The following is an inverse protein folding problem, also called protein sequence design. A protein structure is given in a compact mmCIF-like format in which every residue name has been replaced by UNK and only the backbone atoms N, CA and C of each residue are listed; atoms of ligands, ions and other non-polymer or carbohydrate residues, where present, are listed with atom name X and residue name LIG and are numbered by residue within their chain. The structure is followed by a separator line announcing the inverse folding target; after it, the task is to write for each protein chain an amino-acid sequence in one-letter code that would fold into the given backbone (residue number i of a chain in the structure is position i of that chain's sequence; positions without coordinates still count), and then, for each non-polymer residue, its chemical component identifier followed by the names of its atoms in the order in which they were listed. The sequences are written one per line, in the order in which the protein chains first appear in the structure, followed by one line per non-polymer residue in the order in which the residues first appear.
data_IF_197966807246
#
_entry.id   IF_197966807246
#
_cell.length_a   1.000
_cell.length_b   1.000
_cell.length_c   1.000
_cell.angle_alpha   90.00
_cell.angle_beta   90.00
_cell.angle_gamma   90.00
#
_symmetry.space_group_name_H-M   'P 1'
#
loop_
_entity.id
_entity.type
_entity.pdbx_description
1 polymer ?
#
# COMPACT_ATOMS: atom_id res chain seq x y z
N UNK A 1 13.54 -12.80 -47.88
CA UNK A 1 11.99 -12.88 -46.75
C UNK A 1 12.20 -13.89 -45.77
N UNK A 2 11.91 -12.67 -44.90
CA UNK A 2 11.94 -13.37 -43.14
C UNK A 2 10.99 -13.46 -42.81
N UNK A 3 9.92 -14.06 -41.92
CA UNK A 3 9.06 -14.05 -41.33
C UNK A 3 8.98 -13.27 -40.06
N UNK A 4 8.71 -12.15 -39.70
CA UNK A 4 8.34 -11.45 -38.32
C UNK A 4 7.51 -12.18 -37.71
N UNK A 5 7.67 -13.08 -36.95
CA UNK A 5 6.50 -13.69 -36.10
C UNK A 5 6.58 -12.85 -34.73
N UNK A 6 5.77 -11.95 -34.42
CA UNK A 6 5.04 -11.59 -33.45
C UNK A 6 4.22 -12.50 -32.35
N UNK A 7 4.86 -12.60 -31.36
CA UNK A 7 4.39 -13.53 -30.36
C UNK A 7 3.52 -12.36 -29.50
N UNK A 8 1.85 -12.54 -29.68
CA UNK A 8 0.97 -11.94 -28.69
C UNK A 8 1.11 -12.41 -27.10
N UNK A 9 1.66 -12.21 -26.09
CA UNK A 9 1.58 -12.30 -24.59
C UNK A 9 0.45 -11.94 -24.27
N UNK A 10 -1.04 -12.59 -24.27
CA UNK A 10 -2.13 -12.14 -23.52
C UNK A 10 -2.21 -11.83 -22.20
N UNK A 11 -1.92 -10.73 -21.34
CA UNK A 11 -1.73 -10.17 -19.99
C UNK A 11 -3.40 -10.48 -20.03
N UNK A 12 -3.50 -10.98 -19.28
CA UNK A 12 -4.98 -11.02 -18.06
C UNK A 12 -5.65 -9.36 -17.90
N UNK A 13 -6.51 -8.72 -18.81
CA UNK A 13 -6.90 -8.02 -18.47
C UNK A 13 -7.41 -8.04 -17.30
N UNK A 14 -7.29 -7.57 -16.09
CA UNK A 14 -7.80 -7.70 -14.43
C UNK A 14 -9.32 -6.30 -15.00
N UNK A 15 -10.37 -6.89 -15.07
CA UNK A 15 -11.47 -5.65 -15.32
C UNK A 15 -11.57 -4.51 -13.95
N UNK A 16 -10.65 -3.65 -14.12
CA UNK A 16 -11.19 -2.44 -13.21
C UNK A 16 -12.93 -2.00 -13.66
N UNK A 17 -13.20 -1.87 -12.60
CA UNK A 17 -14.63 -1.75 -12.16
C UNK A 17 -14.61 -0.62 -11.82
N UNK A 18 -14.87 0.54 -12.74
CA UNK A 18 -14.74 2.01 -12.89
C UNK A 18 -15.90 1.65 -12.02
N UNK A 19 -16.25 2.00 -10.87
CA UNK A 19 -17.78 2.64 -10.24
C UNK A 19 -17.82 4.18 -10.29
N UNK A 20 -18.83 4.17 -11.61
CA UNK A 20 -19.24 6.07 -11.82
C UNK A 20 -20.17 5.93 -11.01
N UNK A 21 -20.14 7.34 -10.10
CA UNK A 21 -20.92 7.84 -9.26
C UNK A 21 -21.49 7.13 -7.35
N UNK A 22 -20.40 6.96 -7.09
CA UNK A 22 -20.68 6.71 -5.47
C UNK A 22 -20.68 8.20 -4.61
N UNK A 23 -21.82 8.29 -4.16
CA UNK A 23 -22.28 9.33 -3.02
C UNK A 23 -20.81 9.50 -2.17
N UNK A 24 -20.01 8.52 -1.82
CA UNK A 24 -18.98 8.73 -1.18
C UNK A 24 -17.48 8.40 -1.61
N UNK A 25 -16.50 8.44 -0.84
CA UNK A 25 -15.08 8.56 -1.53
C UNK A 25 -15.36 6.63 -1.47
N UNK A 26 -14.15 6.40 -2.55
CA UNK A 26 -13.50 5.25 -2.47
C UNK A 26 -12.35 5.27 -1.65
N UNK A 27 -11.72 3.58 -1.21
CA UNK A 27 -10.34 3.58 -0.92
C UNK A 27 -10.17 2.48 -2.02
N UNK A 28 -8.74 2.40 -2.18
CA UNK A 28 -7.70 2.00 -3.41
C UNK A 28 -6.61 1.41 -2.55
N UNK A 29 -6.12 0.40 -2.63
CA UNK A 29 -4.92 -0.16 -2.37
C UNK A 29 -3.94 -1.04 -3.07
N UNK A 30 -2.99 -0.14 -3.52
CA UNK A 30 -2.32 -0.35 -4.50
C UNK A 30 -0.97 -0.79 -4.32
N UNK A 31 -0.20 -1.76 -5.49
CA UNK A 31 1.54 -2.26 -5.26
C UNK A 31 1.73 -2.54 -4.03
N UNK A 32 0.98 -3.26 -3.49
CA UNK A 32 1.25 -4.27 -1.88
C UNK A 32 2.33 -5.39 -2.07
N UNK A 33 3.44 -4.75 -1.78
CA UNK A 33 4.86 -6.09 -1.84
C UNK A 33 5.04 -6.26 -0.62
N UNK A 34 5.58 -7.64 -0.20
CA UNK A 34 6.09 -8.13 1.07
C UNK A 34 6.61 -8.67 0.99
N UNK A 35 8.09 -8.42 1.36
CA UNK A 35 9.41 -9.17 1.35
C UNK A 35 9.86 -9.51 3.18
N UNK A 36 10.29 -10.93 2.62
CA UNK A 36 11.26 -11.24 3.68
C UNK A 36 12.23 -11.66 3.51
N UNK A 37 13.35 -11.20 4.24
CA UNK A 37 14.93 -11.96 4.10
C UNK A 37 15.71 -12.05 5.21
N UNK A 38 16.73 -12.57 5.53
CA UNK A 38 17.61 -12.98 6.19
C UNK A 38 18.87 -11.40 6.53
N UNK A 39 19.55 -11.22 7.29
CA UNK A 39 20.23 -9.88 7.75
C UNK A 39 21.54 -10.26 8.21
N UNK A 40 21.57 -11.92 8.46
CA UNK A 40 23.14 -12.88 8.16
C UNK A 40 22.87 -13.41 6.78
N UNK A 41 24.36 -13.32 6.51
CA UNK A 41 24.83 -14.82 5.21
C UNK A 41 24.95 -16.07 5.15
N UNK A 42 25.37 -16.33 6.81
CA UNK A 42 26.40 -17.47 7.38
C UNK A 42 25.17 -19.02 6.77
N UNK A 43 25.96 -20.08 6.41
CA UNK A 43 25.02 -20.97 6.37
C UNK A 43 24.50 -21.43 7.72
N UNK A 44 24.71 -21.16 8.98
CA UNK A 44 24.04 -20.97 10.47
C UNK A 44 23.35 -20.49 10.84
N UNK A 45 22.67 -19.30 9.86
CA UNK A 45 22.26 -18.12 10.22
C UNK A 45 20.69 -18.62 10.67
N UNK A 46 20.49 -18.85 11.82
CA UNK A 46 19.13 -18.53 12.75
C UNK A 46 18.84 -16.87 13.20
N UNK A 47 19.64 -15.85 12.47
CA UNK A 47 19.90 -14.87 12.41
C UNK A 47 18.36 -14.14 12.13
N UNK A 48 18.30 -12.99 12.71
CA UNK A 48 17.58 -12.21 12.36
C UNK A 48 17.10 -12.04 11.19
N UNK A 49 15.17 -12.33 11.05
CA UNK A 49 15.05 -11.73 9.61
C UNK A 49 13.85 -10.67 9.68
N UNK A 50 14.58 -10.09 8.53
CA UNK A 50 14.03 -8.46 8.20
C UNK A 50 12.79 -8.28 7.23
N UNK A 51 11.94 -8.48 7.63
CA UNK A 51 10.26 -8.12 7.28
C UNK A 51 10.01 -6.69 6.37
N UNK A 52 9.55 -6.58 5.40
CA UNK A 52 9.56 -5.41 4.99
C UNK A 52 8.05 -5.05 4.15
N UNK A 53 7.01 -4.40 4.29
CA UNK A 53 5.94 -4.46 3.41
C UNK A 53 5.74 -2.73 2.98
N UNK A 54 5.20 -3.04 2.07
CA UNK A 54 5.20 -1.27 1.15
C UNK A 54 3.65 -1.43 0.30
N UNK A 55 3.47 -0.39 0.01
CA UNK A 55 1.62 -0.01 -0.54
C UNK A 55 1.74 1.33 -0.59
N UNK A 56 0.42 1.73 -1.33
CA UNK A 56 0.03 3.13 -1.62
C UNK A 56 -1.72 2.85 -1.03
N UNK A 57 -1.77 3.83 -0.49
CA UNK A 57 -3.28 4.21 -0.65
C UNK A 57 -3.89 5.39 -1.33
N UNK A 58 -4.91 5.10 -2.27
CA UNK A 58 -5.79 6.27 -2.47
C UNK A 58 -6.83 6.80 -2.36
N UNK A 59 -7.45 7.47 -2.14
CA UNK A 59 -8.41 7.92 -1.50
C UNK A 59 -8.62 9.33 -2.59
N UNK A 60 -10.23 8.97 -3.41
CA UNK A 60 -10.50 9.67 -3.99
C UNK A 60 -11.61 10.72 -3.83
N UNK A 61 -11.51 11.35 -2.93
CA UNK A 61 -11.77 12.83 -2.32
C UNK A 61 -10.59 13.05 -2.13
N UNK A 62 -9.45 13.08 -2.01
CA UNK A 62 -8.07 13.60 -1.52
C UNK A 62 -7.57 13.59 -3.11
N UNK A 63 -7.68 12.79 -3.47
CA UNK A 63 -6.88 12.27 -4.90
C UNK A 63 -5.37 12.35 -4.64
N UNK A 64 -4.53 12.17 -4.05
CA UNK A 64 -3.37 12.29 -3.01
C UNK A 64 -3.16 10.48 -2.93
N UNK A 65 -2.26 10.05 -3.53
CA UNK A 65 -2.16 8.84 -3.43
C UNK A 65 -0.82 8.69 -1.83
N UNK A 66 -1.19 7.90 -1.15
CA UNK A 66 -0.73 8.15 0.23
C UNK A 66 0.38 6.62 0.14
N UNK A 67 2.10 6.85 0.48
CA UNK A 67 2.82 5.58 0.37
C UNK A 67 3.39 5.12 2.20
N UNK A 68 3.05 3.79 2.30
CA UNK A 68 2.19 3.24 3.57
C UNK A 68 3.60 2.25 3.55
N UNK A 69 4.76 2.36 4.40
CA UNK A 69 6.03 1.26 4.73
C UNK A 69 6.03 0.62 5.93
N UNK A 70 6.35 -0.57 6.20
CA UNK A 70 6.82 -0.66 7.61
C UNK A 70 8.22 -1.80 7.13
N UNK A 71 9.00 -1.73 8.07
CA UNK A 71 10.08 -2.56 8.44
C UNK A 71 9.95 -3.39 9.94
N UNK A 72 9.79 -4.66 10.12
CA UNK A 72 10.19 -5.66 11.48
C UNK A 72 11.37 -6.14 11.22
N UNK A 73 12.53 -5.78 12.27
CA UNK A 73 12.96 -7.18 12.40
C UNK A 73 13.14 -7.88 13.63
N UNK A 74 12.90 -9.34 13.31
CA UNK A 74 12.96 -10.46 14.36
C UNK A 74 13.46 -11.48 13.65
N UNK A 75 13.39 -12.72 14.37
CA UNK A 75 13.83 -14.13 14.25
C UNK A 75 13.11 -14.69 12.65
N UNK A 76 11.88 -13.98 12.84
CA UNK A 76 10.65 -14.86 11.93
C UNK A 76 10.48 -13.91 10.47
N UNK A 77 10.57 -12.25 10.67
CA UNK A 77 10.40 -11.62 10.12
C UNK A 77 8.98 -11.41 10.08
N UNK A 78 8.19 -11.32 11.51
CA UNK A 78 6.74 -11.55 11.67
C UNK A 78 5.86 -10.26 12.02
N UNK A 79 4.79 -9.94 11.10
CA UNK A 79 4.12 -8.56 11.84
C UNK A 79 2.82 -8.88 13.09
N UNK A 80 2.73 -7.55 13.90
CA UNK A 80 1.51 -8.30 15.04
C UNK A 80 0.26 -7.72 14.53
N UNK A 81 -0.41 -8.15 14.64
CA UNK A 81 -2.02 -7.32 14.57
C UNK A 81 -1.60 -5.95 15.47
N UNK A 82 -1.08 -6.10 16.73
CA UNK A 82 -1.01 -5.13 17.86
C UNK A 82 -0.04 -4.17 17.21
N UNK A 83 0.68 -3.71 16.75
CA UNK A 83 1.56 -3.09 16.43
C UNK A 83 0.78 -2.08 15.16
N UNK A 84 0.61 -0.95 15.28
CA UNK A 84 0.66 0.26 13.60
C UNK A 84 1.15 0.60 13.71
N UNK A 85 1.51 1.26 12.52
CA UNK A 85 2.14 2.01 11.71
C UNK A 85 2.02 2.82 10.78
N UNK A 86 2.25 4.26 10.67
CA UNK A 86 1.79 5.61 10.21
C UNK A 86 2.32 5.61 8.88
N UNK A 87 1.64 6.08 8.00
CA UNK A 87 1.98 6.23 7.04
C UNK A 87 2.72 7.63 6.35
N UNK A 88 3.66 7.33 5.41
CA UNK A 88 3.64 8.68 5.17
C UNK A 88 2.97 9.28 4.28
N UNK A 89 2.07 10.60 4.74
CA UNK A 89 1.28 11.52 4.27
C UNK A 89 1.96 12.60 3.79
N UNK A 90 1.71 13.54 2.67
CA UNK A 90 2.20 15.06 3.13
C UNK A 90 0.68 15.59 3.72
N UNK A 91 0.89 15.98 5.42
CA UNK A 91 -0.46 17.37 5.20
C UNK A 91 -0.48 18.46 4.69
N UNK A 92 -1.20 18.56 4.38
CA UNK A 92 -1.84 19.44 3.36
C UNK A 92 -0.58 20.59 3.06
N UNK A 93 -0.47 20.72 1.25
CA UNK A 93 -0.10 21.54 1.05
C UNK A 93 0.83 21.49 -0.82
N UNK A 94 -0.21 21.98 -1.18
CA UNK A 94 0.27 20.92 -2.94
C UNK A 94 -0.62 22.31 -3.76
N UNK A 95 -0.84 23.61 -4.12
CA UNK A 95 -0.74 23.63 -5.16
C UNK A 95 -2.53 24.90 -4.97
N UNK A 96 -2.04 26.25 -4.43
CA UNK A 96 -3.27 27.32 -4.61
C UNK A 96 -3.64 27.27 -5.70
N UNK A 97 -4.90 26.43 -6.26
CA UNK A 97 -5.01 26.12 -7.52
C UNK A 97 -6.74 25.57 -7.92
N UNK A 98 -7.49 26.96 -7.39
CA UNK A 98 -8.91 27.12 -8.02
C UNK A 98 -10.08 26.31 -7.39
N UNK A 99 -11.03 26.22 -7.04
CA UNK A 99 -12.60 26.34 -6.70
C UNK A 99 -12.88 25.11 -5.34
N UNK A 100 -13.16 25.71 -4.41
CA UNK A 100 -14.71 25.79 -3.83
C UNK A 100 -14.92 23.52 -3.21
N UNK A 101 -13.97 22.51 -3.05
CA UNK A 101 -14.01 21.70 -2.66
C UNK A 101 -12.40 21.15 -2.37
N UNK A 102 -12.08 21.55 -1.44
CA UNK A 102 -10.72 20.32 -0.66
C UNK A 102 -10.73 20.28 0.49
N UNK A 103 -10.17 18.62 -0.10
CA UNK A 103 -10.14 17.74 1.34
C UNK A 103 -8.17 17.46 1.06
N UNK A 104 -8.23 16.67 2.59
CA UNK A 104 -6.79 16.56 2.59
C UNK A 104 -6.84 15.40 4.03
N UNK A 105 -5.78 14.86 3.80
CA UNK A 105 -5.96 13.77 5.00
C UNK A 105 -5.00 13.99 6.03
N UNK A 106 -5.95 13.64 6.83
CA UNK A 106 -5.53 14.02 8.61
C UNK A 106 -4.60 13.05 9.18
N UNK A 107 -4.97 11.50 8.99
CA UNK A 107 -4.10 10.67 9.30
C UNK A 107 -4.65 9.32 8.16
N UNK A 108 -3.32 8.55 8.43
CA UNK A 108 -3.31 7.38 7.35
C UNK A 108 -2.66 6.47 8.44
N UNK A 109 -2.95 5.15 8.76
CA UNK A 109 -2.06 4.35 9.76
C UNK A 109 -2.50 2.61 8.71
N UNK A 110 -1.71 1.83 9.55
CA UNK A 110 -1.81 0.78 8.93
C UNK A 110 -1.34 -0.59 10.40
N UNK A 111 -2.20 -1.36 10.36
CA UNK A 111 -1.95 -2.81 10.59
C UNK A 111 -1.61 -4.22 9.73
N UNK A 112 -0.70 -4.86 10.17
CA UNK A 112 0.20 -5.87 8.86
C UNK A 112 0.23 -7.36 10.53
N UNK A 113 -0.79 -8.32 9.54
CA UNK A 113 -0.75 -9.15 10.49
C UNK A 113 0.18 -10.66 9.59
N UNK A 114 0.84 -11.17 9.99
CA UNK A 114 1.52 -12.30 9.21
C UNK A 114 2.01 -13.39 10.56
N UNK A 115 0.99 -13.29 11.71
CA UNK A 115 1.45 -14.25 12.93
C UNK A 115 0.81 -15.80 12.16
N UNK A 116 -0.48 -16.12 11.64
CA UNK A 116 -0.66 -16.81 11.25
C UNK A 116 0.17 -17.57 9.62
N UNK A 117 0.60 -18.79 9.54
CA UNK A 117 1.18 -19.26 8.35
C UNK A 117 0.46 -18.81 7.07
N UNK A 118 0.84 -18.37 6.26
CA UNK A 118 0.33 -18.40 4.68
C UNK A 118 -1.11 -17.11 5.18
N UNK A 119 -0.90 -16.46 5.92
CA UNK A 119 -2.14 -15.48 6.11
C UNK A 119 -1.82 -14.32 6.13
N UNK A 120 -1.85 -13.32 5.52
CA UNK A 120 -1.76 -11.78 4.84
C UNK A 120 -2.57 -10.77 5.28
N UNK A 121 -2.61 -10.36 6.83
CA UNK A 121 -3.85 -9.07 6.86
C UNK A 121 -4.04 -8.42 7.21
N UNK A 122 -3.99 -7.14 6.00
CA UNK A 122 -3.47 -5.58 5.92
C UNK A 122 -5.03 -5.15 6.52
N UNK A 123 -4.64 -4.35 7.52
CA UNK A 123 -5.85 -3.60 7.96
C UNK A 123 -5.28 -2.17 7.72
N UNK A 124 -5.86 -1.21 7.06
CA UNK A 124 -5.93 0.50 6.88
C UNK A 124 -6.89 1.23 7.86
N UNK A 125 -6.57 1.94 8.39
CA UNK A 125 -7.52 3.17 8.36
C UNK A 125 -6.89 4.57 8.14
N UNK A 126 -7.82 5.45 7.40
CA UNK A 126 -7.36 6.55 6.97
C UNK A 126 -8.77 7.86 7.51
N UNK A 127 -7.95 8.55 7.83
CA UNK A 127 -9.48 10.23 8.16
C UNK A 127 -8.89 10.96 7.10
N UNK A 128 -10.23 11.62 6.91
CA UNK A 128 -10.28 12.98 6.03
C UNK A 128 -10.92 14.04 6.40
N UNK A 129 -10.85 15.60 5.78
CA UNK A 129 -11.62 16.02 6.06
C UNK A 129 -11.79 16.84 4.67
N UNK A 130 -12.69 18.12 4.46
CA UNK A 130 -13.48 18.58 3.21
C UNK A 130 -13.66 19.68 3.34
N UNK A 131 -13.28 20.76 2.92
CA UNK A 131 -13.65 22.40 3.25
C UNK A 131 -14.48 22.56 1.51
N UNK A 132 -15.56 22.88 2.11
CA UNK A 132 -16.86 23.40 0.94
C UNK A 132 -16.31 25.13 1.67
#
# INVERSE_FOLDING_TARGET
MHPLSILLTTVPQISLSTATGADFPSLSIENIRFSSYYLMVSPSAQGPRQGLIDFTIINSAVEVAITCSAKNSNSFAIFNPSTTYECDFAPAGGEEGGDDDWCWSNSATFNFDTTKQDVYNLTVQMSWTCEK
#
